data_IF_002657136912
#
_entry.id   IF_002657136912
#
_cell.length_a   1.000
_cell.length_b   1.000
_cell.length_c   1.000
_cell.angle_alpha   90.00
_cell.angle_beta   90.00
_cell.angle_gamma   90.00
#
_symmetry.space_group_name_H-M   'P 1'
#
loop_
_entity.id
_entity.type
_entity.pdbx_description
1 polymer ?
#
# COMPACT_ATOMS: atom_id res chain seq x y z
N UNK A 1 -17.65 2.76 25.29
CA UNK A 1 -16.99 2.26 25.95
C UNK A 1 -17.15 3.16 27.62
N UNK A 2 -16.85 2.77 28.82
CA UNK A 2 -16.75 3.52 29.77
C UNK A 2 -15.51 3.92 29.97
N UNK A 3 -15.52 5.01 30.93
CA UNK A 3 -14.49 5.78 30.92
C UNK A 3 -13.14 5.12 31.48
N UNK A 4 -13.90 4.76 32.51
CA UNK A 4 -12.41 3.93 33.50
C UNK A 4 -11.92 2.68 32.42
N UNK A 5 -12.42 2.47 31.44
CA UNK A 5 -11.64 1.34 30.63
C UNK A 5 -9.87 2.50 29.97
N UNK A 6 -10.41 3.62 29.32
CA UNK A 6 -9.90 4.70 28.64
C UNK A 6 -8.63 4.90 29.72
N UNK A 7 -8.87 4.83 30.66
CA UNK A 7 -8.06 5.61 31.58
C UNK A 7 -7.18 4.50 32.14
N UNK A 8 -7.12 3.25 32.69
CA UNK A 8 -7.25 2.19 32.60
C UNK A 8 -5.57 1.87 31.54
N UNK A 9 -6.13 1.91 30.40
CA UNK A 9 -5.21 1.79 29.46
C UNK A 9 -4.33 2.73 28.70
N UNK A 10 -4.58 4.23 29.56
CA UNK A 10 -3.07 5.09 29.39
C UNK A 10 -2.20 5.34 30.42
N UNK A 11 -2.85 4.47 31.13
CA UNK A 11 -1.44 4.27 32.53
C UNK A 11 -0.50 3.14 32.21
N UNK A 12 -1.25 2.02 31.28
CA UNK A 12 -0.52 0.74 30.64
C UNK A 12 0.28 0.83 29.81
N UNK A 13 0.46 1.56 28.96
CA UNK A 13 0.88 2.01 27.75
C UNK A 13 2.22 2.56 28.14
N UNK A 14 3.06 1.75 27.56
CA UNK A 14 4.74 2.44 27.28
C UNK A 14 4.93 2.89 26.14
N UNK A 15 4.36 2.48 24.95
CA UNK A 15 4.78 2.98 23.77
C UNK A 15 3.47 2.75 22.91
N UNK A 16 3.31 3.34 21.42
CA UNK A 16 2.45 3.63 20.63
C UNK A 16 3.23 3.94 19.55
N UNK A 17 2.58 2.99 18.35
CA UNK A 17 3.15 3.42 17.08
C UNK A 17 2.31 4.30 16.27
N UNK A 18 2.93 5.72 16.50
CA UNK A 18 1.91 6.83 15.54
C UNK A 18 1.85 6.27 14.13
N UNK A 19 1.28 7.10 13.23
CA UNK A 19 0.98 6.82 12.12
C UNK A 19 0.77 8.41 11.27
N UNK A 20 1.57 8.24 9.60
CA UNK A 20 1.67 9.61 9.36
C UNK A 20 0.43 10.68 9.10
N UNK A 21 -0.58 9.87 9.23
CA UNK A 21 -2.40 10.44 9.05
C UNK A 21 -2.31 11.17 10.53
N UNK A 22 -1.77 10.97 11.35
CA UNK A 22 -1.85 11.58 13.01
C UNK A 22 -1.60 12.90 13.07
N UNK A 23 -0.72 13.09 12.34
CA UNK A 23 -0.20 14.43 12.09
C UNK A 23 -0.72 15.80 10.85
N UNK A 24 -1.83 14.95 10.39
CA UNK A 24 -1.93 16.25 9.24
C UNK A 24 -2.74 16.99 10.13
N UNK A 25 -3.27 17.33 10.91
CA UNK A 25 -4.00 18.11 12.13
C UNK A 25 -3.02 19.33 13.22
N UNK A 26 -1.38 18.54 13.07
CA UNK A 26 -0.50 19.23 14.24
C UNK A 26 -0.43 18.22 15.11
N UNK A 27 0.09 18.50 16.02
CA UNK A 27 0.60 17.37 16.85
C UNK A 27 -0.15 16.63 17.71
N UNK A 28 -0.14 15.17 17.38
CA UNK A 28 -0.76 14.45 17.66
C UNK A 28 -0.96 14.23 19.29
N UNK A 29 -2.12 14.32 19.96
CA UNK A 29 -2.98 14.39 21.08
C UNK A 29 -3.15 13.00 21.15
N UNK A 30 -2.41 12.29 22.24
CA UNK A 30 -2.45 10.61 22.69
C UNK A 30 -3.62 10.63 23.20
N UNK A 31 -4.65 11.11 23.30
CA UNK A 31 -5.53 11.26 24.05
C UNK A 31 -7.11 10.79 22.77
N UNK A 32 -6.42 11.71 21.77
CA UNK A 32 -7.25 12.00 20.73
C UNK A 32 -7.05 10.29 19.93
N UNK A 33 -5.53 10.15 19.88
CA UNK A 33 -5.21 9.14 19.14
C UNK A 33 -5.58 7.77 20.05
N UNK A 34 -5.28 7.24 21.09
CA UNK A 34 -5.64 6.73 21.86
C UNK A 34 -7.43 6.45 21.32
N UNK A 35 -8.50 7.10 21.35
CA UNK A 35 -10.01 7.62 21.47
C UNK A 35 -9.97 6.92 19.97
N UNK A 36 -9.58 7.52 19.12
CA UNK A 36 -9.47 7.34 17.55
C UNK A 36 -9.54 5.33 17.48
N UNK A 37 -8.64 4.98 17.56
CA UNK A 37 -7.76 3.96 17.63
C UNK A 37 -8.63 2.67 18.30
N UNK A 38 -9.53 3.12 19.64
CA UNK A 38 -10.14 1.99 20.05
C UNK A 38 -11.84 2.28 20.13
N UNK A 39 -11.47 3.34 19.61
CA UNK A 39 -13.41 3.72 19.48
C UNK A 39 -13.71 3.49 18.29
N UNK A 40 -12.60 2.92 17.48
CA UNK A 40 -13.36 2.13 16.47
C UNK A 40 -15.06 1.73 16.80
N UNK A 41 -15.64 1.81 16.07
CA UNK A 41 -17.01 2.31 15.90
C UNK A 41 -17.17 0.11 15.54
N UNK A 42 -16.99 -0.52 16.77
CA UNK A 42 -17.75 -1.66 16.20
C UNK A 42 -18.25 -1.74 14.82
N UNK A 43 -18.20 -2.00 13.96
CA UNK A 43 -18.69 -2.99 12.93
C UNK A 43 -18.99 -4.21 13.36
N UNK A 44 -20.57 -4.39 13.74
CA UNK A 44 -20.87 -5.30 14.30
C UNK A 44 -20.37 -6.75 14.42
N UNK A 45 -20.17 -7.42 15.03
CA UNK A 45 -19.30 -8.00 15.53
C UNK A 45 -20.36 -9.80 15.20
N UNK A 46 -21.55 -9.53 14.33
CA UNK A 46 -22.14 -10.09 13.71
C UNK A 46 -22.23 -9.90 11.81
N UNK A 47 -21.34 -10.00 11.53
CA UNK A 47 -20.73 -10.07 9.89
C UNK A 47 -21.37 -11.62 9.56
N UNK A 48 -22.06 -12.02 8.46
CA UNK A 48 -22.34 -13.08 8.12
C UNK A 48 -20.77 -13.81 7.68
N UNK A 49 -20.05 -14.24 8.57
CA UNK A 49 -18.49 -14.49 7.91
C UNK A 49 -18.39 -15.65 7.49
N UNK A 50 -19.46 -16.77 7.90
CA UNK A 50 -19.65 -17.94 7.24
C UNK A 50 -20.20 -18.13 6.52
N UNK A 51 -19.29 -18.10 4.91
CA UNK A 51 -20.24 -18.71 3.62
C UNK A 51 -19.74 -20.29 3.65
N UNK A 52 -20.93 -20.86 2.83
CA UNK A 52 -20.93 -22.20 2.39
C UNK A 52 -21.03 -22.20 1.11
N UNK A 53 -19.80 -22.80 0.71
CA UNK A 53 -19.92 -23.64 -1.15
C UNK A 53 -20.88 -24.65 -0.73
N UNK A 54 -21.70 -24.62 -2.06
CA UNK A 54 -22.82 -26.11 -1.86
C UNK A 54 -22.26 -26.45 -3.43
N UNK A 55 -22.44 -27.25 -3.80
CA UNK A 55 -22.32 -28.05 -5.20
C UNK A 55 -22.76 -26.64 -6.24
N UNK A 56 -21.78 -26.98 -7.51
CA UNK A 56 -22.26 -26.25 -8.89
C UNK A 56 -21.97 -24.63 -8.21
N UNK A 57 -20.73 -23.96 -7.64
CA UNK A 57 -20.64 -22.91 -7.22
C UNK A 57 -21.61 -22.23 -6.69
N UNK A 58 -22.75 -22.66 -5.33
CA UNK A 58 -23.17 -21.84 -5.42
C UNK A 58 -23.26 -21.80 -3.77
N UNK A 59 -23.25 -20.49 -3.15
CA UNK A 59 -22.50 -19.88 -1.87
C UNK A 59 -23.91 -19.10 -1.19
N UNK A 60 -24.12 -19.66 0.04
CA UNK A 60 -24.79 -19.36 1.11
C UNK A 60 -24.37 -18.53 2.28
N UNK A 61 -24.92 -18.13 2.67
CA UNK A 61 -24.39 -17.68 4.59
C UNK A 61 -24.90 -18.78 5.45
N UNK A 62 -23.56 -19.30 6.05
CA UNK A 62 -24.51 -20.67 7.64
C UNK A 62 -24.99 -19.50 8.47
N UNK A 63 -24.57 -18.44 8.86
CA UNK A 63 -25.71 -17.70 9.77
C UNK A 63 -26.07 -16.69 8.95
N UNK A 64 -27.19 -16.67 8.31
CA UNK A 64 -27.31 -15.55 7.43
C UNK A 64 -28.29 -14.31 8.53
N UNK A 65 -27.51 -13.29 8.99
CA UNK A 65 -27.87 -11.91 9.88
C UNK A 65 -28.63 -11.22 8.96
N UNK A 66 -29.65 -10.39 9.07
CA UNK A 66 -30.04 -8.97 8.08
C UNK A 66 -28.73 -7.45 8.15
N UNK A 67 -28.30 -7.33 7.50
CA UNK A 67 -26.88 -6.17 7.27
C UNK A 67 -27.93 -4.81 8.11
N UNK A 68 -29.39 -4.44 7.48
CA UNK A 68 -29.97 -3.43 7.93
C UNK A 68 -30.15 -3.42 9.67
N UNK A 69 -30.88 -4.70 10.06
CA UNK A 69 -31.58 -4.68 11.50
C UNK A 69 -31.09 -5.42 12.38
N UNK A 70 -30.11 -6.50 11.59
CA UNK A 70 -29.22 -7.38 12.87
C UNK A 70 -30.15 -8.26 12.93
N UNK A 71 -30.92 -8.47 12.73
CA UNK A 71 -31.98 -9.63 12.83
C UNK A 71 -31.53 -10.77 12.42
N UNK A 72 -31.73 -12.06 13.32
CA UNK A 72 -31.62 -13.75 12.58
C UNK A 72 -32.65 -14.26 11.84
N UNK A 73 -33.75 -13.36 11.88
CA UNK A 73 -35.05 -14.19 11.19
C UNK A 73 -35.11 -13.45 9.93
N UNK A 74 -34.82 -14.51 9.05
CA UNK A 74 -34.53 -14.43 7.67
C UNK A 74 -34.86 -15.43 6.72
N UNK A 75 -35.34 -15.42 6.08
CA UNK A 75 -35.99 -16.17 4.63
C UNK A 75 -35.21 -16.61 3.69
N UNK A 76 -34.71 -17.65 3.17
CA UNK A 76 -33.99 -18.07 2.11
C UNK A 76 -34.76 -17.88 0.60
N UNK A 77 -34.08 -16.90 -0.25
CA UNK A 77 -34.96 -16.33 -1.06
C UNK A 77 -34.08 -17.38 -2.33
N UNK A 78 -34.49 -16.97 -3.84
CA UNK A 78 -33.77 -17.38 -5.09
C UNK A 78 -32.31 -16.98 -4.84
N UNK A 79 -31.87 -17.32 -5.58
CA UNK A 79 -30.19 -16.88 -6.37
C UNK A 79 -30.05 -16.16 -7.20
N UNK A 80 -29.16 -15.49 -7.21
CA UNK A 80 -28.37 -14.56 -8.07
C UNK A 80 -27.25 -14.84 -8.37
N UNK A 81 -27.36 -14.97 -9.66
CA UNK A 81 -26.09 -15.55 -10.80
C UNK A 81 -25.33 -14.38 -10.76
N UNK A 82 -23.71 -14.52 -10.65
CA UNK A 82 -22.69 -13.64 -11.26
C UNK A 82 -21.85 -14.40 -11.91
N UNK A 83 -20.94 -13.28 -12.69
CA UNK A 83 -20.02 -14.07 -13.58
C UNK A 83 -18.53 -13.77 -13.42
N UNK A 84 -17.83 -13.54 -12.26
CA UNK A 84 -16.71 -13.28 -12.35
C UNK A 84 -15.55 -13.68 -13.04
N UNK A 85 -14.66 -12.98 -13.66
CA UNK A 85 -13.38 -13.20 -14.29
C UNK A 85 -12.38 -13.42 -13.25
N UNK A 86 -12.29 -14.67 -12.93
CA UNK A 86 -11.01 -15.18 -11.79
C UNK A 86 -9.89 -15.48 -12.63
N UNK A 87 -9.06 -14.34 -12.98
CA UNK A 87 -7.69 -14.54 -13.22
C UNK A 87 -7.42 -15.71 -14.70
N UNK A 88 -6.87 -16.37 -14.31
CA UNK A 88 -6.38 -17.48 -15.11
C UNK A 88 -7.15 -18.64 -15.60
N UNK A 89 -8.53 -18.97 -14.57
CA UNK A 89 -9.77 -19.49 -14.69
C UNK A 89 -10.74 -18.92 -15.57
N UNK A 90 -10.81 -17.72 -16.12
CA UNK A 90 -11.19 -16.96 -16.79
C UNK A 90 -12.85 -16.62 -16.46
N UNK A 91 -14.01 -16.93 -17.03
CA UNK A 91 -15.08 -15.95 -16.38
C UNK A 91 -15.69 -17.68 -15.72
N UNK A 92 -15.88 -17.34 -14.73
CA UNK A 92 -16.66 -18.69 -13.76
C UNK A 92 -18.61 -18.24 -13.48
N UNK A 93 -18.92 -18.90 -13.37
CA UNK A 93 -20.57 -19.32 -12.94
C UNK A 93 -20.44 -18.99 -11.88
N UNK A 94 -21.13 -18.56 -10.92
CA UNK A 94 -21.21 -18.37 -9.33
C UNK A 94 -22.90 -18.18 -9.33
N UNK A 95 -23.52 -18.44 -8.24
CA UNK A 95 -24.79 -18.32 -7.64
C UNK A 95 -25.01 -17.86 -6.13
N UNK A 96 -25.12 -16.73 -5.67
CA UNK A 96 -25.62 -16.46 -4.89
C UNK A 96 -26.29 -16.24 -4.23
N UNK A 97 -26.96 -17.13 -2.97
CA UNK A 97 -28.07 -17.17 -1.99
C UNK A 97 -28.65 -15.27 -1.90
N UNK A 98 -30.10 -15.20 -2.07
CA UNK A 98 -30.35 -13.86 -1.65
C UNK A 98 -31.42 -14.43 -0.14
N UNK A 99 -31.81 -13.03 0.62
CA UNK A 99 -32.36 -13.27 1.63
C UNK A 99 -33.24 -12.40 1.72
N UNK A 100 -34.24 -12.33 2.19
CA UNK A 100 -35.55 -11.21 3.24
C UNK A 100 -35.53 -11.66 4.60
N UNK A 101 -35.26 -10.32 5.12
CA UNK A 101 -35.48 -10.05 6.80
C UNK A 101 -37.29 -10.26 6.93
N UNK A 102 -37.41 -11.01 7.87
CA UNK A 102 -39.10 -10.78 8.28
C UNK A 102 -39.34 -9.47 9.16
N UNK A 103 -38.20 -9.32 9.82
CA UNK A 103 -38.13 -8.01 11.02
C UNK A 103 -38.51 -6.83 10.13
N UNK A 104 -37.33 -6.45 9.32
CA UNK A 104 -37.27 -5.25 8.48
C UNK A 104 -37.76 -4.99 6.87
N UNK A 105 -38.24 -6.79 6.20
CA UNK A 105 -38.33 -6.85 5.14
C UNK A 105 -37.58 -6.30 3.76
N UNK A 106 -36.45 -5.54 4.27
CA UNK A 106 -35.08 -5.67 3.46
C UNK A 106 -34.60 -7.19 2.67
N UNK A 107 -33.77 -7.08 1.40
CA UNK A 107 -33.50 -8.25 0.81
C UNK A 107 -32.12 -7.72 0.95
N UNK A 108 -31.24 -8.86 0.99
CA UNK A 108 -29.95 -8.57 1.06
C UNK A 108 -29.34 -9.96 0.08
N UNK A 109 -28.27 -10.44 -0.15
CA UNK A 109 -27.44 -10.92 -0.67
C UNK A 109 -26.19 -11.34 -0.38
N UNK A 110 -25.81 -13.10 -0.29
CA UNK A 110 -24.26 -13.82 -0.13
C UNK A 110 -23.54 -12.51 -0.66
N UNK A 111 -22.65 -11.90 -0.05
CA UNK A 111 -21.55 -11.20 -0.17
C UNK A 111 -20.89 -12.27 -0.92
N UNK A 112 -20.09 -11.45 -1.86
CA UNK A 112 -18.95 -12.13 -2.88
C UNK A 112 -17.86 -11.37 -2.77
N UNK A 113 -17.54 -9.71 -1.73
CA UNK A 113 -16.77 -8.89 -1.79
C UNK A 113 -15.63 -9.63 -1.19
N UNK A 114 -15.41 -10.31 -0.44
CA UNK A 114 -13.86 -10.75 -0.18
C UNK A 114 -13.13 -12.07 -1.53
N UNK A 115 -14.08 -11.79 -2.62
CA UNK A 115 -13.19 -12.33 -3.58
C UNK A 115 -13.54 -11.54 -5.21
N UNK A 116 -14.11 -10.88 -5.04
CA UNK A 116 -15.04 -9.84 -6.22
C UNK A 116 -15.46 -8.79 -5.63
N UNK A 117 -14.73 -7.28 -5.97
CA UNK A 117 -15.39 -6.14 -5.31
C UNK A 117 -16.95 -5.86 -5.81
N UNK A 118 -17.76 -5.39 -5.05
CA UNK A 118 -19.00 -4.70 -5.46
C UNK A 118 -18.85 -4.25 -6.62
N UNK A 119 -20.10 -4.62 -7.67
CA UNK A 119 -20.14 -4.01 -9.10
C UNK A 119 -19.20 -4.43 -9.73
N UNK A 120 -17.73 -5.10 -9.35
CA UNK A 120 -16.26 -4.73 -10.03
C UNK A 120 -16.63 -6.71 -10.88
N UNK A 121 -16.20 -7.14 -11.51
CA UNK A 121 -16.22 -8.44 -12.89
C UNK A 121 -14.87 -8.88 -12.78
N UNK A 122 -13.41 -7.80 -12.34
CA UNK A 122 -12.16 -8.56 -12.20
C UNK A 122 -12.07 -8.90 -10.88
N UNK A 123 -11.14 -9.83 -10.29
CA UNK A 123 -10.74 -9.69 -9.28
C UNK A 123 -9.26 -9.17 -9.27
N UNK A 124 -9.60 -7.93 -8.82
CA UNK A 124 -8.53 -7.05 -8.59
C UNK A 124 -7.73 -6.79 -10.55
N UNK A 125 -6.85 -5.78 -10.68
CA UNK A 125 -6.36 -6.23 -12.16
C UNK A 125 -4.59 -7.06 -11.49
N UNK A 126 -4.92 -7.75 -12.63
CA UNK A 126 -4.18 -9.19 -12.64
C UNK A 126 -2.84 -8.44 -13.34
N UNK A 127 -1.72 -9.01 -13.16
CA UNK A 127 -0.23 -8.41 -12.96
C UNK A 127 0.12 -8.31 -15.01
N UNK A 128 -0.74 -8.73 -15.62
CA UNK A 128 -1.21 -8.20 -17.39
C UNK A 128 -1.97 -7.44 -17.35
N UNK A 129 -2.84 -6.71 -16.61
CA UNK A 129 -3.71 -5.43 -16.52
C UNK A 129 -2.91 -4.52 -16.42
N UNK A 130 -2.08 -4.61 -15.23
CA UNK A 130 -0.96 -3.59 -14.67
C UNK A 130 0.15 -3.62 -15.66
N UNK A 131 0.99 -4.80 -16.44
CA UNK A 131 1.21 -4.54 -17.69
C UNK A 131 1.24 -3.56 -18.78
N UNK A 132 -0.10 -4.02 -19.00
CA UNK A 132 -0.57 -2.81 -19.74
C UNK A 132 -1.05 -1.77 -19.85
N UNK A 133 -1.25 -1.25 -18.40
CA UNK A 133 -1.39 0.30 -17.74
C UNK A 133 0.43 0.59 -18.04
N UNK A 134 1.23 0.22 -17.85
CA UNK A 134 2.49 0.72 -17.93
C UNK A 134 2.84 0.85 -19.31
N UNK A 135 2.12 0.16 -20.09
CA UNK A 135 2.52 -0.14 -21.95
C UNK A 135 2.16 1.34 -22.55
N UNK A 136 0.85 2.42 -21.55
CA UNK A 136 0.50 3.51 -22.47
C UNK A 136 1.82 3.55 -22.41
N UNK A 137 1.79 4.23 -24.04
CA UNK A 137 3.39 5.74 -24.89
C UNK A 137 3.21 6.67 -24.08
N UNK A 138 4.81 7.31 -24.14
CA UNK A 138 5.96 8.00 -23.56
C UNK A 138 4.83 9.79 -23.48
N UNK A 139 3.53 9.65 -24.96
CA UNK A 139 2.64 10.70 -24.86
C UNK A 139 1.87 11.19 -23.83
N UNK A 140 1.64 10.36 -22.59
CA UNK A 140 1.11 10.78 -21.65
C UNK A 140 2.21 11.12 -20.21
N UNK A 141 3.26 10.92 -20.19
CA UNK A 141 4.07 11.71 -19.03
C UNK A 141 4.10 12.53 -19.06
N UNK A 142 2.95 13.18 -17.47
CA UNK A 142 3.27 14.15 -17.32
C UNK A 142 4.59 15.09 -17.13
N UNK A 143 4.65 16.12 -18.02
CA UNK A 143 6.10 16.65 -18.15
C UNK A 143 5.58 17.70 -17.08
N UNK A 144 6.39 18.41 -16.43
CA UNK A 144 6.59 19.17 -15.20
C UNK A 144 6.34 20.46 -15.72
N UNK A 145 5.02 21.43 -15.22
CA UNK A 145 5.00 22.87 -16.16
C UNK A 145 5.92 23.61 -15.09
N UNK A 146 6.77 23.69 -14.27
CA UNK A 146 7.40 24.39 -12.95
C UNK A 146 8.16 25.26 -13.75
N UNK A 147 8.25 26.38 -13.86
CA UNK A 147 8.53 27.55 -14.88
C UNK A 147 9.95 27.70 -13.84
N UNK A 148 10.10 27.77 -12.76
CA UNK A 148 11.40 28.05 -12.11
C UNK A 148 11.36 26.81 -10.87
N UNK A 149 12.91 26.33 -10.68
CA UNK A 149 12.97 25.72 -9.28
C UNK A 149 13.40 26.20 -8.29
N UNK A 150 13.34 25.52 -6.74
CA UNK A 150 14.09 26.40 -5.88
C UNK A 150 15.54 26.35 -5.48
N UNK A 151 16.30 25.79 -6.41
CA UNK A 151 18.06 25.89 -6.39
C UNK A 151 18.66 25.18 -5.31
N UNK A 152 18.07 24.59 -4.39
CA UNK A 152 18.09 23.56 -2.92
C UNK A 152 17.77 22.02 -3.98
N UNK A 153 19.03 21.03 -3.93
CA UNK A 153 18.54 19.87 -4.45
C UNK A 153 19.07 18.96 -3.34
N UNK A 154 18.62 18.05 -3.23
CA UNK A 154 19.26 16.76 -2.65
C UNK A 154 19.31 15.50 -4.08
N UNK A 155 20.58 14.81 -3.51
CA UNK A 155 20.49 13.73 -4.59
C UNK A 155 20.65 12.70 -3.88
N UNK A 156 20.37 11.60 -4.05
CA UNK A 156 20.19 10.67 -3.63
C UNK A 156 20.57 8.82 -5.23
N UNK A 157 21.14 7.98 -4.63
CA UNK A 157 21.87 6.96 -5.00
C UNK A 157 21.61 5.53 -5.02
N UNK A 158 20.42 5.05 -5.27
CA UNK A 158 19.74 3.89 -5.42
C UNK A 158 20.28 2.52 -6.17
N UNK A 159 20.85 1.11 -5.82
CA UNK A 159 21.17 0.45 -6.50
C UNK A 159 19.69 -0.23 -6.38
N UNK A 160 19.07 -1.15 -7.88
CA UNK A 160 18.65 -1.67 -8.25
C UNK A 160 19.14 -2.83 -9.61
N UNK A 161 18.72 -3.83 -9.50
CA UNK A 161 18.87 -4.60 -10.33
C UNK A 161 17.89 -5.32 -11.30
N UNK A 162 18.61 -4.86 -13.14
CA UNK A 162 17.28 -4.79 -14.01
C UNK A 162 18.52 -6.15 -14.86
N UNK A 163 16.90 -7.44 -15.18
CA UNK A 163 17.75 -7.93 -16.04
C UNK A 163 18.96 -9.10 -15.22
N UNK A 164 18.95 -9.44 -13.97
CA UNK A 164 20.47 -9.68 -13.47
C UNK A 164 21.58 -8.99 -13.38
N UNK A 165 21.54 -7.81 -14.13
CA UNK A 165 22.70 -6.90 -14.44
C UNK A 165 21.72 -5.54 -12.81
N UNK A 166 23.49 -5.46 -12.12
CA UNK A 166 23.60 -4.11 -11.59
C UNK A 166 23.45 -2.97 -12.05
N UNK A 167 22.46 -1.90 -11.60
CA UNK A 167 22.44 -0.75 -12.22
C UNK A 167 22.26 0.29 -11.33
N UNK A 168 22.29 1.76 -11.34
CA UNK A 168 21.58 2.50 -10.58
C UNK A 168 20.88 3.61 -10.78
N UNK A 169 19.71 3.82 -10.07
CA UNK A 169 18.76 5.01 -10.25
C UNK A 169 19.58 6.03 -9.60
N UNK A 170 19.39 7.30 -10.18
CA UNK A 170 20.34 8.69 -9.83
C UNK A 170 18.81 9.71 -9.85
N UNK A 171 18.53 10.17 -8.59
CA UNK A 171 17.77 11.52 -8.53
C UNK A 171 18.32 11.70 -8.27
N UNK A 172 17.61 13.12 -8.54
CA UNK A 172 17.74 15.07 -8.23
C UNK A 172 16.72 15.42 -7.79
N UNK A 173 16.75 15.90 -6.58
CA UNK A 173 15.25 16.48 -5.87
C UNK A 173 15.37 17.52 -5.19
N UNK A 174 14.40 18.05 -5.69
CA UNK A 174 14.28 20.06 -4.78
C UNK A 174 13.81 19.65 -3.52
N UNK A 175 14.21 19.69 -2.73
CA UNK A 175 14.13 19.45 -1.18
C UNK A 175 13.18 20.37 -0.38
N UNK A 176 13.00 21.71 -1.04
CA UNK A 176 11.93 22.48 -0.70
C UNK A 176 10.58 22.45 -1.40
N UNK A 177 10.38 21.90 -2.91
CA UNK A 177 9.24 22.30 -3.89
C UNK A 177 9.12 20.45 -3.48
N UNK A 178 9.16 19.71 -2.93
CA UNK A 178 9.28 18.25 -2.99
C UNK A 178 9.46 17.62 -4.50
N UNK A 179 9.51 17.80 -4.84
CA UNK A 179 9.97 17.30 -6.57
C UNK A 179 11.11 16.61 -7.45
N UNK A 180 10.59 15.75 -8.40
CA UNK A 180 11.39 15.32 -8.91
C UNK A 180 12.33 16.06 -9.95
N UNK A 181 13.50 16.41 -10.26
CA UNK A 181 14.30 17.58 -11.02
C UNK A 181 14.70 16.62 -12.51
N UNK A 182 15.42 15.12 -11.67
CA UNK A 182 16.52 14.63 -12.85
C UNK A 182 16.52 13.65 -12.65
N UNK A 183 16.02 12.73 -13.37
CA UNK A 183 16.30 11.21 -13.12
C UNK A 183 16.78 9.80 -13.98
N UNK A 184 17.90 9.17 -13.62
CA UNK A 184 18.66 8.68 -14.82
C UNK A 184 18.72 7.12 -14.23
N UNK A 185 18.41 5.77 -14.98
CA UNK A 185 18.91 4.71 -14.67
C UNK A 185 20.41 4.27 -15.88
N UNK A 186 21.46 4.81 -14.34
CA UNK A 186 22.66 4.45 -15.30
C UNK A 186 23.61 3.09 -15.17
N UNK A 187 24.27 3.18 -15.73
CA UNK A 187 25.02 1.20 -15.47
C UNK A 187 26.18 1.12 -14.43
N UNK A 188 26.70 2.46 -14.59
CA UNK A 188 27.79 2.55 -13.23
C UNK A 188 27.09 3.45 -12.28
N UNK A 189 28.18 3.91 -11.22
CA UNK A 189 27.95 5.28 -10.09
C UNK A 189 29.18 6.21 -10.78
N UNK A 190 29.92 6.24 -12.16
CA UNK A 190 30.70 6.44 -12.44
C UNK A 190 30.41 7.91 -12.42
N UNK A 191 30.98 9.50 -12.40
CA UNK A 191 30.92 10.84 -12.84
C UNK A 191 29.87 10.92 -14.02
N UNK A 192 28.80 11.52 -13.82
CA UNK A 192 28.55 12.08 -14.67
C UNK A 192 28.00 13.46 -14.45
N UNK A 193 27.65 14.45 -15.50
CA UNK A 193 27.14 15.79 -15.47
C UNK A 193 26.01 15.48 -15.57
N UNK A 194 24.96 16.21 -14.33
CA UNK A 194 23.53 15.83 -14.86
C UNK A 194 22.98 17.48 -15.20
N UNK A 195 22.43 17.32 -16.22
CA UNK A 195 22.03 18.42 -16.86
C UNK A 195 20.67 19.01 -16.12
N UNK A 196 20.57 20.36 -15.72
CA UNK A 196 19.33 20.83 -14.96
C UNK A 196 18.87 21.84 -16.63
N UNK A 197 17.90 22.52 -15.87
CA UNK A 197 17.32 23.51 -17.06
C UNK A 197 18.40 24.67 -17.05
N UNK A 198 19.05 24.97 -18.23
CA UNK A 198 19.61 26.65 -17.66
C UNK A 198 21.57 26.07 -17.94
N UNK A 199 21.85 25.29 -16.40
CA UNK A 199 23.39 25.42 -16.73
C UNK A 199 23.74 23.55 -16.52
N UNK A 200 24.97 22.86 -16.97
CA UNK A 200 25.15 22.01 -16.09
C UNK A 200 25.16 22.12 -14.50
N UNK A 201 24.25 21.21 -13.87
CA UNK A 201 25.21 20.57 -12.39
C UNK A 201 25.88 19.83 -11.98
N UNK A 202 27.25 20.17 -11.81
CA UNK A 202 27.90 19.01 -11.56
C UNK A 202 28.35 18.90 -10.24
N UNK A 203 27.51 17.18 -10.02
CA UNK A 203 27.41 16.62 -8.66
C UNK A 203 29.10 16.34 -8.54
N UNK A 204 29.80 17.44 -7.30
CA UNK A 204 30.57 16.89 -6.94
C UNK A 204 30.31 15.71 -5.71
N UNK A 205 31.28 14.17 -5.67
CA UNK A 205 31.13 14.23 -4.58
C UNK A 205 32.57 14.58 -3.73
N UNK A 206 31.71 15.08 -2.80
CA UNK A 206 32.37 15.49 -1.30
C UNK A 206 33.16 14.68 -0.70
N UNK A 207 33.33 13.85 -0.96
CA UNK A 207 34.28 12.60 -0.04
C UNK A 207 35.57 12.27 -1.03
N UNK A 208 36.32 12.90 -1.95
CA UNK A 208 37.41 12.43 -2.29
C UNK A 208 38.68 13.41 -1.98
N UNK A 209 37.98 14.05 -0.87
CA UNK A 209 39.30 14.77 0.03
C UNK A 209 39.45 14.33 1.63
N UNK A 210 39.85 12.64 1.58
CA UNK A 210 40.16 12.15 2.76
C UNK A 210 41.26 11.20 2.20
N UNK A 211 42.50 11.35 2.75
CA UNK A 211 43.88 10.85 2.84
C UNK A 211 43.68 9.09 3.42
N UNK A 212 43.67 8.09 2.00
CA UNK A 212 43.89 6.96 3.14
C UNK A 212 44.34 6.81 4.32
N UNK A 213 44.07 6.71 5.41
CA UNK A 213 44.48 6.17 6.67
C UNK A 213 45.01 4.74 6.28
N UNK A 214 46.26 4.64 5.90
CA UNK A 214 47.13 3.78 6.75
C UNK A 214 46.44 2.75 7.43
N UNK A 215 46.41 1.70 7.08
CA UNK A 215 46.00 0.45 8.28
C UNK A 215 47.22 -0.06 8.49
N UNK A 216 47.91 0.63 9.91
CA UNK A 216 48.92 0.00 10.26
C UNK A 216 48.40 -1.66 10.54
N UNK A 217 49.21 -2.80 10.04
CA UNK A 217 49.29 -4.32 10.13
C UNK A 217 49.69 -4.40 11.76
N UNK A 218 49.19 -5.15 12.45
CA UNK A 218 50.16 -5.92 13.47
C UNK A 218 50.87 -6.77 13.46
N UNK A 219 52.25 -6.53 13.21
CA UNK A 219 53.77 -7.36 12.61
C UNK A 219 53.36 -8.23 14.18
N UNK A 220 52.71 -8.99 14.39
CA UNK A 220 53.36 -10.34 15.37
C UNK A 220 52.97 -11.89 14.61
N UNK A 221 54.10 -12.06 14.01
CA UNK A 221 54.33 -13.74 13.86
C UNK A 221 56.44 -14.00 14.24
N UNK A 222 56.26 -14.12 15.24
CA UNK A 222 56.71 -15.71 15.53
C UNK A 222 58.06 -16.29 14.74
N UNK A 223 59.43 -16.20 15.23
CA UNK A 223 60.64 -17.02 14.94
C UNK A 223 60.58 -18.35 15.56
N UNK A 224 60.69 -19.31 14.18
CA UNK A 224 61.19 -20.77 14.56
C UNK A 224 62.08 -20.78 13.84
N UNK A 225 63.28 -21.41 13.78
CA UNK A 225 64.50 -22.17 13.20
C UNK A 225 65.80 -21.05 12.87
#
# INVERSE_FOLDING_TARGET
MPESLLSALKNCIGFIQLKLSDFFGGEPSIDRVLTERFTHREKPYRSNKGLILLANNHFELAHPVCPVCGSYQVTKQEYRRRTPILGEFGAQKVYLRRYRCIKCRKKFTTPLDSVVERNHRYVAPSHQSIKNWLGIDDGKRIKSQIANYSGYYCYDEQYIEIGGRKKYRLTLFDSILNIPVSEEIAENSAYKTVYGPGKPIVLYNLESKGNPLKRDTPKGGIQHE
#
